data_IF_374563350674
#
_entry.id   IF_374563350674
#
_cell.length_a   1.000
_cell.length_b   1.000
_cell.length_c   1.000
_cell.angle_alpha   90.00
_cell.angle_beta   90.00
_cell.angle_gamma   90.00
#
_symmetry.space_group_name_H-M   'P 1'
#
loop_
_entity.id
_entity.type
_entity.pdbx_description
1 polymer ?
#
# COMPACT_ATOMS: atom_id res chain seq x y z
N UNK A 1 -0.94 22.27 37.21
CA UNK A 1 -1.26 22.05 35.42
C UNK A 1 -0.13 22.31 34.12
N UNK A 2 0.25 22.89 34.31
CA UNK A 2 1.19 22.57 33.17
C UNK A 2 2.86 21.71 33.11
N UNK A 3 2.74 21.14 34.56
CA UNK A 3 4.07 20.07 34.37
C UNK A 3 3.36 18.78 34.28
N UNK A 4 1.77 18.67 34.73
CA UNK A 4 0.97 17.23 33.88
C UNK A 4 0.83 17.85 31.98
N UNK A 5 0.72 18.57 31.80
CA UNK A 5 0.76 19.08 29.99
C UNK A 5 1.94 18.80 29.76
N UNK A 6 3.12 19.03 30.16
CA UNK A 6 4.28 18.47 29.78
C UNK A 6 4.52 17.43 29.73
N UNK A 7 4.73 16.26 30.68
CA UNK A 7 4.65 15.05 30.91
C UNK A 7 4.09 14.36 29.85
N UNK A 8 2.41 14.38 30.22
CA UNK A 8 1.59 14.01 28.58
C UNK A 8 1.78 14.00 27.40
N UNK A 9 2.76 15.10 26.74
CA UNK A 9 3.10 15.69 25.71
C UNK A 9 4.64 15.19 25.55
N UNK A 10 5.36 15.18 26.49
CA UNK A 10 6.44 13.95 26.25
C UNK A 10 6.61 12.42 26.04
N UNK A 11 5.21 11.98 26.69
CA UNK A 11 4.88 10.24 26.47
C UNK A 11 4.29 10.37 25.12
N UNK A 12 3.72 11.28 24.28
CA UNK A 12 2.86 11.49 23.14
C UNK A 12 4.21 11.36 22.20
N UNK A 13 4.71 12.21 22.22
CA UNK A 13 6.22 12.36 21.12
C UNK A 13 7.42 10.77 21.65
N UNK A 14 7.09 10.28 22.31
CA UNK A 14 7.63 8.89 22.57
C UNK A 14 6.99 7.97 21.92
N UNK A 15 5.69 7.73 22.01
CA UNK A 15 4.88 6.74 21.19
C UNK A 15 5.28 6.91 19.49
N UNK A 16 5.21 8.60 19.29
CA UNK A 16 4.79 8.84 17.77
C UNK A 16 6.55 8.31 17.63
N UNK A 17 7.48 8.76 18.05
CA UNK A 17 9.07 8.22 17.56
C UNK A 17 8.86 6.24 17.96
N UNK A 18 8.50 5.48 18.51
CA UNK A 18 8.39 4.65 18.63
C UNK A 18 7.55 3.77 17.38
N UNK A 19 6.39 4.06 16.90
CA UNK A 19 5.80 3.92 15.63
C UNK A 19 6.59 4.13 14.42
N UNK A 20 6.98 5.51 14.68
CA UNK A 20 7.97 6.03 13.18
C UNK A 20 9.32 5.27 13.33
N UNK A 21 9.42 4.63 14.62
CA UNK A 21 10.82 3.56 14.08
C UNK A 21 10.70 2.26 13.83
N UNK A 22 9.26 1.97 14.82
CA UNK A 22 8.66 0.36 13.87
C UNK A 22 8.78 0.50 12.37
N UNK A 23 8.36 1.48 12.03
CA UNK A 23 7.38 1.67 9.96
C UNK A 23 8.68 2.11 9.12
N UNK A 24 10.12 2.53 9.90
CA UNK A 24 11.06 2.83 9.25
C UNK A 24 11.44 1.71 8.71
N UNK A 25 11.89 1.45 7.29
CA UNK A 25 13.10 0.23 6.42
C UNK A 25 14.23 0.06 7.08
N UNK A 26 14.27 -1.40 7.42
CA UNK A 26 15.28 -1.63 8.09
C UNK A 26 16.60 -2.08 7.39
N UNK A 27 17.57 -1.99 7.25
CA UNK A 27 18.95 -3.15 6.59
C UNK A 27 18.15 -4.34 6.30
N UNK A 28 18.42 -5.21 5.03
CA UNK A 28 17.98 -6.29 5.13
C UNK A 28 18.66 -7.03 3.98
N UNK A 29 18.91 -8.35 3.39
CA UNK A 29 20.30 -8.94 2.81
C UNK A 29 19.56 -9.07 1.00
N UNK A 30 18.62 -9.24 0.77
CA UNK A 30 17.37 -9.19 -0.24
C UNK A 30 17.30 -7.88 -0.82
N UNK A 31 17.35 -8.06 -2.41
CA UNK A 31 16.99 -6.86 -3.32
C UNK A 31 15.56 -6.81 -3.25
N UNK A 32 15.17 -6.18 -3.52
CA UNK A 32 13.73 -5.87 -3.22
C UNK A 32 13.43 -5.60 -4.99
N UNK A 33 12.23 -6.40 -5.20
CA UNK A 33 11.53 -6.34 -6.79
C UNK A 33 10.23 -5.97 -6.48
N UNK A 34 9.47 -5.57 -7.83
CA UNK A 34 8.21 -5.39 -7.79
C UNK A 34 7.59 -6.30 -8.22
N UNK A 35 6.05 -6.76 -7.75
CA UNK A 35 5.41 -7.97 -8.19
C UNK A 35 3.93 -6.99 -7.95
N UNK A 36 2.99 -7.59 -8.84
CA UNK A 36 1.39 -6.52 -9.26
C UNK A 36 1.79 -5.86 -10.17
N UNK A 37 2.76 -5.46 -11.33
CA UNK A 37 2.81 -4.52 -12.75
C UNK A 37 2.61 -3.11 -11.91
N UNK A 38 2.68 -2.14 -12.88
CA UNK A 38 2.80 -0.66 -12.37
C UNK A 38 1.87 -0.19 -12.18
N UNK A 39 0.47 -0.67 -11.23
CA UNK A 39 -0.45 0.20 -10.93
C UNK A 39 -0.83 0.18 -9.53
N UNK A 40 -1.90 1.06 -9.00
CA UNK A 40 -2.16 -0.02 -7.55
C UNK A 40 -2.82 -1.42 -7.48
N UNK A 41 -2.49 -1.62 -6.19
CA UNK A 41 -2.33 -3.05 -5.81
C UNK A 41 -0.67 -3.79 -6.35
N UNK A 42 0.21 -2.90 -6.63
CA UNK A 42 1.43 -3.98 -7.00
C UNK A 42 2.18 -2.90 -5.85
N UNK A 43 3.43 -4.40 -5.18
CA UNK A 43 3.89 -3.82 -4.22
C UNK A 43 5.34 -4.36 -4.11
N UNK A 44 6.58 -3.90 -3.65
CA UNK A 44 7.80 -4.17 -3.26
C UNK A 44 8.14 -5.38 -2.13
N UNK A 45 8.26 -6.33 -2.52
CA UNK A 45 8.51 -7.55 -1.99
C UNK A 45 10.11 -7.92 -2.08
N UNK A 46 10.88 -8.46 -0.90
CA UNK A 46 12.08 -9.05 -0.92
C UNK A 46 12.17 -10.39 -1.33
N UNK A 47 13.46 -10.33 -2.40
CA UNK A 47 13.32 -11.57 -3.21
C UNK A 47 14.11 -12.95 -2.38
N UNK A 48 12.56 -12.92 -1.83
CA UNK A 48 12.93 -14.04 -0.67
C UNK A 48 11.90 -14.59 -0.54
N UNK A 49 11.57 -15.24 -1.76
CA UNK A 49 10.04 -16.03 -2.31
C UNK A 49 10.18 -17.10 -2.42
N UNK A 50 11.05 -18.28 -2.82
CA UNK A 50 11.74 -19.43 -2.75
C UNK A 50 10.90 -20.12 -1.66
N UNK A 51 10.32 -21.51 -1.43
CA UNK A 51 9.53 -22.14 -0.68
C UNK A 51 8.65 -21.68 0.09
N UNK A 52 8.04 -20.06 -0.18
CA UNK A 52 6.97 -20.06 0.22
C UNK A 52 5.67 -20.80 -0.83
N UNK A 53 4.54 -21.67 0.05
CA UNK A 53 3.71 -21.99 -0.49
C UNK A 53 2.08 -21.57 -1.05
N UNK A 54 2.08 -20.27 -0.28
CA UNK A 54 0.64 -19.32 -0.82
C UNK A 54 0.58 -17.99 -0.18
N UNK A 55 -0.06 -17.67 -1.11
CA UNK A 55 -0.19 -16.09 -0.62
C UNK A 55 -1.92 -15.96 -0.16
N UNK A 56 -2.25 -15.10 1.17
CA UNK A 56 -3.55 -14.84 1.28
C UNK A 56 -3.91 -13.63 1.16
N UNK A 57 -4.91 -13.36 0.32
CA UNK A 57 -5.03 -11.42 -0.37
C UNK A 57 -6.60 -11.09 0.47
N UNK A 58 -6.67 -10.87 1.44
CA UNK A 58 -7.81 -10.21 1.50
C UNK A 58 -8.01 -8.90 0.96
N UNK A 59 -9.17 -8.42 0.94
CA UNK A 59 -9.13 -7.14 -0.19
C UNK A 59 -8.91 -6.85 -1.48
N UNK A 60 -8.99 -8.22 -2.20
CA UNK A 60 -8.23 -8.31 -3.70
C UNK A 60 -9.25 -7.43 -4.51
N UNK A 61 -10.36 -6.89 -4.38
CA UNK A 61 -11.32 -5.82 -5.31
C UNK A 61 -11.53 -6.42 -6.64
N UNK A 62 -11.45 -5.62 -7.14
CA UNK A 62 -11.74 -6.04 -9.05
C UNK A 62 -10.20 -6.44 -9.41
N UNK A 63 -9.02 -6.61 -9.20
CA UNK A 63 -7.87 -6.84 -10.24
C UNK A 63 -7.23 -8.21 -8.56
N UNK A 64 -6.81 -8.78 -9.15
CA UNK A 64 -5.64 -9.75 -8.45
C UNK A 64 -4.32 -9.85 -9.74
N UNK A 65 -3.71 -8.87 -10.18
CA UNK A 65 -2.83 -8.98 -10.96
C UNK A 65 -1.59 -9.43 -10.07
N UNK A 66 -1.41 -8.90 -8.53
CA UNK A 66 -0.35 -8.89 -7.79
C UNK A 66 -0.31 -10.95 -7.53
N UNK A 67 -1.15 -11.30 -7.13
CA UNK A 67 -1.83 -13.04 -7.14
C UNK A 67 -1.48 -13.43 -8.58
N UNK A 68 -1.50 -12.92 -9.73
CA UNK A 68 -1.24 -13.19 -11.10
C UNK A 68 -0.25 -13.45 -11.41
N UNK A 69 0.97 -12.45 -10.92
CA UNK A 69 2.57 -12.55 -10.76
C UNK A 69 3.05 -13.43 -10.35
N UNK A 70 2.48 -13.57 -8.84
CA UNK A 70 3.33 -14.56 -7.63
C UNK A 70 2.72 -16.09 -8.34
N UNK A 71 1.86 -16.54 -9.20
CA UNK A 71 2.00 -17.51 -9.52
C UNK A 71 2.53 -17.54 -10.95
N UNK A 72 2.58 -16.57 -11.85
CA UNK A 72 3.28 -16.61 -13.09
C UNK A 72 4.79 -16.85 -12.47
N UNK A 73 5.39 -16.10 -12.15
CA UNK A 73 6.81 -15.82 -11.91
C UNK A 73 7.76 -16.99 -10.81
N UNK A 74 6.74 -16.98 -9.66
CA UNK A 74 7.40 -17.75 -8.89
C UNK A 74 6.41 -19.01 -8.46
N UNK A 75 5.81 -19.66 -9.24
CA UNK A 75 4.54 -21.02 -8.90
C UNK A 75 3.57 -20.52 -7.26
N UNK A 76 3.75 -19.49 -6.83
CA UNK A 76 3.34 -19.42 -5.21
C UNK A 76 1.48 -19.11 -5.76
N UNK A 77 1.04 -20.03 -5.24
CA UNK A 77 -0.47 -20.04 -5.02
C UNK A 77 -1.42 -19.11 -4.14
N UNK A 78 -2.50 -18.88 -4.37
CA UNK A 78 -3.40 -17.72 -3.45
C UNK A 78 -4.80 -18.11 -3.23
N UNK A 79 -4.98 -17.67 -2.51
CA UNK A 79 -6.70 -17.42 -1.43
C UNK A 79 -6.84 -16.07 -1.54
N UNK A 80 -7.84 -15.68 -2.41
CA UNK A 80 -8.40 -14.40 -2.39
C UNK A 80 -9.76 -13.68 -1.62
N UNK A 81 -9.70 -13.19 -0.91
CA UNK A 81 -10.68 -13.22 -0.02
C UNK A 81 -11.49 -11.64 -0.05
N UNK A 82 -12.85 -11.45 -0.70
CA UNK A 82 -13.31 -9.83 -0.75
C UNK A 82 -14.75 -10.43 -0.40
N UNK A 83 -15.42 -9.56 0.22
CA UNK A 83 -16.91 -9.38 0.04
C UNK A 83 -17.69 -8.76 -0.89
N UNK A 84 -17.17 -7.30 -1.03
CA UNK A 84 -17.81 -6.47 -1.91
C UNK A 84 -18.03 -6.83 -3.28
N UNK A 85 -16.66 -8.04 -4.06
CA UNK A 85 -16.64 -8.37 -5.31
C UNK A 85 -17.46 -9.87 -5.12
N UNK A 86 -17.59 -10.06 -6.62
CA UNK A 86 -17.95 -11.41 -6.80
C UNK A 86 -17.04 -12.59 -7.43
N UNK A 87 -15.64 -12.12 -7.41
CA UNK A 87 -14.75 -12.72 -8.28
C UNK A 87 -14.62 -13.18 -9.78
N UNK A 88 -16.13 -12.83 -9.91
CA UNK A 88 -16.16 -13.08 -11.10
C UNK A 88 -15.71 -12.08 -12.59
N UNK A 89 -15.52 -10.59 -12.20
CA UNK A 89 -15.08 -9.66 -12.73
C UNK A 89 -13.34 -9.06 -13.07
N UNK A 90 -12.89 -10.43 -12.38
CA UNK A 90 -11.31 -10.43 -12.60
C UNK A 90 -10.88 -10.29 -14.03
N UNK A 91 -9.85 -9.46 -14.60
CA UNK A 91 -9.55 -9.33 -16.13
C UNK A 91 -8.73 -10.73 -16.53
N UNK A 92 -8.63 -11.57 -15.56
CA UNK A 92 -8.07 -12.93 -16.16
C UNK A 92 -8.90 -13.65 -14.50
N UNK A 93 -9.19 -14.90 -15.46
CA UNK A 93 -9.75 -16.26 -14.74
C UNK A 93 -9.38 -16.58 -13.49
N UNK A 94 -9.48 -16.94 -12.40
CA UNK A 94 -8.88 -18.06 -11.33
C UNK A 94 -8.45 -19.14 -12.43
N UNK A 95 -6.86 -19.06 -11.84
CA UNK A 95 -6.56 -20.59 -12.59
C UNK A 95 -6.95 -21.73 -11.00
N UNK A 96 -7.65 -22.69 -11.92
CA UNK A 96 -8.38 -23.36 -11.05
C UNK A 96 -6.90 -24.08 -10.54
N UNK A 97 -7.25 -24.87 -9.12
CA UNK A 97 -5.90 -25.50 -8.54
C UNK A 97 -4.83 -24.43 -7.84
N UNK A 98 -4.87 -23.58 -8.35
CA UNK A 98 -3.89 -22.64 -7.98
C UNK A 98 -4.56 -20.99 -7.33
N UNK A 99 -5.28 -20.88 -7.47
CA UNK A 99 -6.15 -19.45 -6.86
C UNK A 99 -7.73 -19.94 -6.35
N UNK A 100 -8.05 -19.87 -5.40
CA UNK A 100 -9.34 -19.99 -4.94
C UNK A 100 -9.72 -18.44 -4.36
N UNK A 101 -11.18 -17.99 -4.48
CA UNK A 101 -12.13 -16.98 -4.39
C UNK A 101 -13.28 -17.25 -3.36
N UNK A 102 -12.70 -16.84 -2.39
CA UNK A 102 -14.21 -16.59 -1.09
C UNK A 102 -14.78 -15.31 -0.80
N UNK A 103 -16.13 -15.18 -1.48
CA UNK A 103 -17.08 -13.68 -0.61
C UNK A 103 -17.09 -13.62 0.56
N UNK A 104 -16.44 -13.18 1.34
CA UNK A 104 -16.13 -12.73 2.76
C UNK A 104 -15.60 -11.39 3.00
N UNK A 105 -15.35 -11.19 4.33
CA UNK A 105 -14.99 -10.23 4.80
C UNK A 105 -13.83 -10.97 5.90
N UNK A 106 -12.55 -10.05 6.03
CA UNK A 106 -11.83 -10.34 7.05
C UNK A 106 -12.44 -10.07 8.30
N UNK A 107 -12.64 -10.57 9.47
CA UNK A 107 -12.53 -10.14 10.46
C UNK A 107 -12.52 -10.83 11.74
N UNK A 108 -11.72 -10.33 12.70
CA UNK A 108 -11.60 -10.85 14.25
C UNK A 108 -12.37 -11.86 14.68
N UNK A 109 -13.31 -12.04 14.32
CA UNK A 109 -14.13 -13.02 14.54
C UNK A 109 -15.38 -13.63 13.45
N UNK A 110 -15.16 -14.87 13.35
CA UNK A 110 -15.46 -15.85 12.25
C UNK A 110 -17.22 -16.08 12.39
N UNK A 111 -17.64 -15.97 11.19
CA UNK A 111 -19.43 -15.52 11.17
C UNK A 111 -19.75 -16.29 10.11
N UNK A 112 -21.09 -16.13 9.30
CA UNK A 112 -21.31 -16.90 7.85
C UNK A 112 -20.93 -16.04 6.71
N UNK A 113 -20.89 -14.23 7.17
CA UNK A 113 -19.96 -13.83 6.32
C UNK A 113 -18.73 -13.14 6.39
N UNK A 114 -18.54 -13.74 7.43
CA UNK A 114 -17.03 -13.28 8.36
C UNK A 114 -16.19 -14.46 8.29
N UNK A 115 -14.60 -14.72 8.34
CA UNK A 115 -13.43 -15.39 8.97
C UNK A 115 -12.29 -14.93 9.44
N UNK A 116 -11.74 -15.19 10.03
CA UNK A 116 -10.65 -15.14 10.95
C UNK A 116 -8.97 -15.78 10.04
N UNK A 117 -8.18 -15.06 9.83
CA UNK A 117 -6.81 -15.35 9.43
C UNK A 117 -6.56 -16.79 9.82
N UNK A 118 -6.86 -17.20 11.17
CA UNK A 118 -6.59 -18.60 11.87
C UNK A 118 -7.28 -19.77 10.83
N UNK A 119 -8.91 -19.26 11.36
CA UNK A 119 -9.11 -20.05 10.38
C UNK A 119 -9.48 -20.27 9.04
N UNK A 120 -9.42 -18.93 8.24
CA UNK A 120 -8.89 -19.07 7.12
C UNK A 120 -7.69 -20.40 6.56
N UNK A 121 -6.35 -20.15 7.09
CA UNK A 121 -5.27 -20.94 7.38
C UNK A 121 -5.52 -22.07 7.14
N UNK A 122 -6.69 -22.55 8.37
CA UNK A 122 -7.04 -23.68 9.13
C UNK A 122 -7.76 -24.85 7.61
N UNK A 123 -8.35 -23.85 6.88
CA UNK A 123 -9.67 -24.43 6.23
C UNK A 123 -8.88 -24.48 4.83
N UNK A 124 -7.81 -23.84 4.62
CA UNK A 124 -6.70 -23.86 3.14
C UNK A 124 -6.02 -25.14 3.18
N UNK A 125 -6.03 -25.57 4.45
CA UNK A 125 -4.91 -26.61 4.68
C UNK A 125 -3.54 -26.70 4.02
N UNK A 126 -2.98 -25.53 4.59
CA UNK A 126 -1.76 -25.03 3.94
C UNK A 126 -0.60 -24.96 4.90
N UNK A 127 0.56 -25.93 4.36
CA UNK A 127 1.82 -25.59 5.19
C UNK A 127 2.87 -25.30 4.66
N UNK A 128 3.72 -24.68 5.42
CA UNK A 128 5.12 -23.62 5.33
C UNK A 128 4.97 -22.83 5.49
N UNK A 129 5.92 -21.88 4.89
CA UNK A 129 5.56 -19.93 4.55
C UNK A 129 5.13 -19.78 3.65
N UNK A 130 3.94 -19.10 3.99
CA UNK A 130 3.06 -17.60 3.73
C UNK A 130 3.31 -16.37 3.26
N UNK A 131 2.47 -15.95 2.36
CA UNK A 131 2.48 -14.40 2.27
C UNK A 131 1.17 -14.02 2.22
N UNK A 132 1.12 -12.35 3.28
CA UNK A 132 -0.15 -11.84 3.59
C UNK A 132 0.23 -10.62 2.59
N UNK A 133 -1.08 -10.72 2.20
CA UNK A 133 -1.24 -9.19 0.91
C UNK A 133 -2.10 -8.52 1.94
N UNK A 134 -2.49 -7.61 2.23
CA UNK A 134 -4.01 -6.89 3.13
C UNK A 134 -4.19 -5.63 2.71
N UNK A 135 -5.10 -5.31 1.85
CA UNK A 135 -6.01 -4.11 1.60
C UNK A 135 -7.25 -3.76 2.14
N UNK A 136 -7.94 -3.94 2.99
CA UNK A 136 -9.22 -3.37 3.46
C UNK A 136 -9.87 -2.43 4.31
N UNK A 137 -9.34 -1.53 3.73
CA UNK A 137 -10.08 -0.37 4.03
C UNK A 137 -9.92 0.51 5.09
N UNK A 138 -9.22 -0.06 6.31
CA UNK A 138 -8.97 0.81 7.34
C UNK A 138 -9.17 -0.78 9.04
N UNK A 139 -9.70 -1.79 7.97
CA UNK A 139 -9.53 -2.75 9.18
C UNK A 139 -8.28 -3.56 9.66
N UNK A 140 -7.36 -3.33 8.92
CA UNK A 140 -6.08 -4.10 8.89
C UNK A 140 -5.64 -4.28 10.27
N UNK A 141 -5.61 -2.92 11.34
CA UNK A 141 -5.11 -2.81 12.70
C UNK A 141 -5.92 -4.06 13.30
N UNK A 142 -7.20 -4.12 13.41
CA UNK A 142 -8.14 -5.20 13.74
C UNK A 142 -8.10 -6.04 14.24
N UNK A 143 -7.70 -6.76 12.76
CA UNK A 143 -7.21 -7.91 11.76
C UNK A 143 -5.75 -8.48 12.35
N UNK A 144 -4.62 -7.45 11.93
CA UNK A 144 -3.42 -8.01 12.67
C UNK A 144 -3.03 -7.89 14.13
N UNK A 145 -3.97 -7.31 15.17
CA UNK A 145 -3.80 -7.36 16.41
C UNK A 145 -4.88 -7.95 17.22
N UNK A 146 -5.79 -8.81 16.14
CA UNK A 146 -6.99 -9.73 16.90
C UNK A 146 -5.89 -11.37 16.57
N UNK A 147 -5.33 -11.23 15.55
CA UNK A 147 -4.17 -12.50 15.19
C UNK A 147 -3.16 -12.90 15.87
N UNK A 148 -2.96 -13.94 16.62
CA UNK A 148 -2.00 -14.67 17.32
C UNK A 148 -0.92 -14.26 16.87
N UNK A 149 0.34 -14.53 17.88
CA UNK A 149 1.17 -14.02 17.06
C UNK A 149 2.29 -15.46 16.96
N UNK A 150 1.40 -16.52 17.15
CA UNK A 150 2.23 -17.52 16.15
C UNK A 150 1.41 -17.98 14.99
N UNK A 151 0.44 -17.31 14.69
CA UNK A 151 -0.31 -17.12 13.47
C UNK A 151 0.18 -16.38 12.33
N UNK A 152 0.64 -15.11 13.13
CA UNK A 152 1.22 -14.15 11.85
C UNK A 152 2.53 -14.64 11.54
N UNK A 153 3.41 -15.71 12.51
CA UNK A 153 4.58 -16.14 12.03
C UNK A 153 4.90 -17.16 11.06
N UNK A 154 3.63 -17.34 10.68
CA UNK A 154 3.45 -18.55 9.43
C UNK A 154 3.80 -17.78 8.25
N UNK A 155 3.57 -16.30 7.64
CA UNK A 155 3.86 -15.12 6.77
C UNK A 155 5.28 -15.14 7.33
N UNK A 156 6.10 -15.46 5.60
CA UNK A 156 7.54 -14.71 5.99
C UNK A 156 7.44 -13.66 5.72
N UNK A 157 6.65 -13.23 4.76
CA UNK A 157 6.38 -11.53 4.05
C UNK A 157 4.41 -11.09 4.50
N UNK A 158 4.69 -10.16 4.60
CA UNK A 158 3.25 -9.09 5.02
C UNK A 158 3.35 -7.93 4.79
N UNK A 159 2.65 -8.07 3.33
CA UNK A 159 2.08 -6.78 2.75
C UNK A 159 0.82 -6.00 3.01
N UNK A 160 0.94 -4.68 3.73
CA UNK A 160 -0.09 -4.04 3.90
C UNK A 160 -0.52 -3.03 3.88
N UNK A 161 -1.50 -2.51 3.04
CA UNK A 161 -2.22 -1.01 2.99
C UNK A 161 -2.29 -0.06 4.25
N UNK A 162 -1.73 0.43 5.30
CA UNK A 162 -2.23 0.77 6.35
C UNK A 162 -2.98 2.35 6.27
N UNK A 163 -4.12 2.53 6.31
CA UNK A 163 -5.33 3.36 6.85
C UNK A 163 -5.03 4.38 7.62
N UNK A 164 -5.15 5.34 7.07
CA UNK A 164 -5.38 6.75 8.54
C UNK A 164 -4.23 6.66 9.09
N UNK A 165 -2.98 6.75 8.82
CA UNK A 165 -2.17 6.02 10.09
C UNK A 165 -1.87 8.00 10.09
N UNK A 166 -1.50 8.58 9.73
CA UNK A 166 -1.38 10.56 10.18
C UNK A 166 -2.27 10.88 11.05
N UNK A 167 -3.73 10.36 10.51
CA UNK A 167 -5.11 10.70 11.49
C UNK A 167 -5.15 10.06 12.63
N UNK A 168 -4.63 8.95 12.97
CA UNK A 168 -4.29 7.86 14.20
C UNK A 168 -3.71 8.68 14.97
N UNK A 169 -2.33 9.07 14.66
CA UNK A 169 -1.59 9.37 15.33
C UNK A 169 -1.38 10.97 16.15
N UNK A 170 -2.64 11.52 15.25
CA UNK A 170 -3.02 12.32 16.01
C UNK A 170 -4.99 12.73 17.56
N UNK A 171 -4.94 11.61 17.39
CA UNK A 171 -5.93 11.07 18.57
C UNK A 171 -5.14 9.75 19.33
N UNK A 172 -5.03 10.19 21.10
CA UNK A 172 -4.73 9.28 21.61
C UNK A 172 -5.26 7.81 21.24
N UNK A 173 -6.27 7.51 21.11
CA UNK A 173 -7.24 6.22 20.81
C UNK A 173 -6.14 5.67 19.67
N UNK A 174 -5.96 6.42 18.58
CA UNK A 174 -5.78 5.69 16.98
C UNK A 174 -4.16 5.78 17.62
N UNK A 175 -3.18 6.61 18.33
CA UNK A 175 -2.03 6.30 18.62
C UNK A 175 -1.72 5.44 19.85
N UNK A 176 -2.90 5.17 20.34
CA UNK A 176 -2.08 3.75 21.32
C UNK A 176 -2.95 2.42 20.19
N UNK A 177 -3.30 2.69 19.29
CA UNK A 177 -3.66 1.52 18.41
C UNK A 177 -2.35 1.21 17.63
N UNK A 178 -1.86 2.44 16.95
CA UNK A 178 -0.36 1.93 16.20
C UNK A 178 0.77 1.63 17.05
N UNK A 179 0.64 2.15 18.18
CA UNK A 179 2.01 1.56 18.85
C UNK A 179 1.61 -0.01 19.48
N UNK A 180 0.23 -0.36 19.83
CA UNK A 180 -0.06 -1.33 19.77
C UNK A 180 0.58 -2.80 18.81
N UNK A 181 -0.05 -2.36 17.57
CA UNK A 181 0.75 -2.53 16.39
C UNK A 181 1.90 -2.84 15.89
N UNK A 182 2.67 -2.10 16.39
CA UNK A 182 4.11 -1.74 16.36
C UNK A 182 4.58 -3.04 17.28
N UNK A 183 4.05 -2.91 18.51
CA UNK A 183 4.60 -3.58 19.25
C UNK A 183 4.54 -5.67 19.34
N UNK A 184 3.03 -5.50 18.58
CA UNK A 184 2.85 -6.91 18.17
C UNK A 184 3.59 -7.56 17.07
N UNK A 185 3.59 -6.47 16.28
CA UNK A 185 4.69 -6.84 15.07
C UNK A 185 6.25 -7.01 15.55
N UNK A 186 6.82 -6.25 15.95
CA UNK A 186 8.14 -5.97 16.16
C UNK A 186 9.31 -7.31 16.66
N UNK A 187 8.34 -8.08 17.16
CA UNK A 187 9.06 -8.79 18.16
C UNK A 187 9.35 -10.28 16.66
N UNK A 188 8.43 -10.36 16.09
CA UNK A 188 8.37 -11.09 14.76
C UNK A 188 8.72 -10.67 13.63
N UNK A 189 8.90 -9.49 12.99
CA UNK A 189 9.06 -9.11 11.53
C UNK A 189 9.75 -7.55 11.88
N UNK A 190 10.20 -7.16 10.92
CA UNK A 190 10.65 -5.98 10.35
C UNK A 190 10.33 -5.34 9.31
N UNK A 191 9.79 -3.92 8.92
CA UNK A 191 9.72 -3.55 7.52
C UNK A 191 10.96 -3.21 6.92
N UNK A 192 11.29 -3.57 5.77
CA UNK A 192 12.02 -3.88 4.14
C UNK A 192 11.38 -2.57 3.55
N UNK A 193 9.96 -2.32 3.49
CA UNK A 193 9.78 -1.69 2.62
C UNK A 193 8.65 -0.56 2.76
N UNK A 194 8.76 0.81 2.88
CA UNK A 194 7.49 1.39 2.98
C UNK A 194 7.27 2.54 1.95
N UNK A 195 5.82 2.96 1.08
CA UNK A 195 6.07 3.30 0.26
C UNK A 195 4.31 4.53 0.41
N UNK A 196 4.93 5.76 0.19
CA UNK A 196 3.61 6.66 0.44
C UNK A 196 2.55 6.63 -0.91
N UNK A 197 1.24 6.02 -0.86
CA UNK A 197 0.13 6.16 -1.88
C UNK A 197 0.06 7.26 -2.25
N UNK A 198 -0.27 7.92 -3.66
CA UNK A 198 0.14 9.04 -4.05
C UNK A 198 -2.24 9.06 -3.95
N UNK A 199 -2.74 8.69 -3.62
CA UNK A 199 -3.93 8.78 -3.15
C UNK A 199 -3.79 10.42 -2.06
N UNK A 200 -3.49 10.52 -1.10
CA UNK A 200 -3.33 10.99 -0.12
C UNK A 200 -1.98 11.60 0.25
N UNK A 201 -1.94 13.05 0.30
CA UNK A 201 -0.27 13.72 0.59
C UNK A 201 -0.04 13.50 1.70
N UNK A 202 1.64 12.99 1.81
CA UNK A 202 2.23 13.31 3.55
C UNK A 202 1.70 14.29 3.77
N UNK A 203 1.37 14.05 4.83
CA UNK A 203 1.36 15.56 6.00
C UNK A 203 2.32 15.75 7.07
N UNK A 204 2.14 16.75 8.41
CA UNK A 204 2.76 17.06 9.15
C UNK A 204 1.90 16.76 10.17
N UNK A 205 2.88 15.90 11.36
CA UNK A 205 1.68 15.21 12.02
C UNK A 205 2.37 16.07 13.40
N UNK A 206 1.79 16.55 14.51
CA UNK A 206 2.67 17.30 15.66
C UNK A 206 3.43 16.14 16.72
N UNK A 207 4.30 16.58 16.95
CA UNK A 207 5.61 15.73 17.44
C UNK A 207 6.40 14.70 16.42
N UNK A 208 5.53 14.51 15.39
CA UNK A 208 6.50 13.79 14.24
C UNK A 208 7.95 14.36 13.42
N UNK A 209 8.75 13.72 13.64
CA UNK A 209 10.60 14.58 13.04
C UNK A 209 10.14 13.92 12.10
N UNK A 210 9.28 13.80 10.90
CA UNK A 210 9.12 13.13 9.37
C UNK A 210 7.42 13.41 9.38
N UNK A 211 7.43 13.47 7.41
CA UNK A 211 5.88 13.71 6.92
C UNK A 211 5.29 12.59 7.07
N UNK A 212 4.30 12.28 7.59
CA UNK A 212 3.72 11.29 7.51
C UNK A 212 1.96 11.27 6.09
N UNK A 213 1.98 9.79 5.52
CA UNK A 213 0.86 9.75 5.16
C UNK A 213 -0.25 9.22 5.85
N UNK A 214 -1.44 9.50 5.38
CA UNK A 214 -2.65 8.45 5.70
C UNK A 214 -2.88 7.55 5.24
N UNK A 215 -2.36 7.32 3.69
CA UNK A 215 -2.22 6.18 3.37
C UNK A 215 -0.47 5.21 3.03
N UNK A 216 0.12 4.41 3.55
CA UNK A 216 1.25 3.47 3.47
C UNK A 216 0.72 1.97 3.34
N UNK A 217 1.61 1.40 2.30
CA UNK A 217 1.97 0.55 1.55
C UNK A 217 2.92 0.08 2.46
N UNK A 218 3.19 -0.87 3.49
CA UNK A 218 4.25 -1.56 4.59
C UNK A 218 4.86 -3.17 4.07
N UNK A 219 5.78 -3.22 3.48
CA UNK A 219 6.22 -4.49 3.66
C UNK A 219 7.05 -5.05 4.20
N UNK A 220 6.69 -6.05 5.59
CA UNK A 220 7.53 -6.41 6.76
C UNK A 220 7.77 -8.11 6.30
N UNK A 221 9.27 -8.15 6.86
CA UNK A 221 10.06 -9.40 6.66
C UNK A 221 10.31 -10.12 7.52
N UNK A 222 9.54 -11.16 8.27
CA UNK A 222 9.88 -12.27 9.13
C UNK A 222 11.17 -12.10 9.69
N UNK A 223 11.45 -11.69 11.03
CA UNK A 223 13.33 -11.58 11.39
C UNK A 223 13.86 -13.01 10.86
N UNK A 224 13.49 -14.19 10.90
CA UNK A 224 14.45 -15.32 11.29
C UNK A 224 15.02 -15.22 9.83
N UNK A 225 14.56 -14.51 8.80
CA UNK A 225 14.86 -14.72 7.33
C UNK A 225 16.51 -13.98 7.09
N UNK A 226 16.49 -13.05 8.19
CA UNK A 226 17.77 -12.20 7.99
C UNK A 226 18.74 -12.64 9.20
N UNK A 227 19.66 -12.87 8.52
CA UNK A 227 20.73 -13.96 9.16
C UNK A 227 21.57 -13.00 9.51
N UNK A 228 22.52 -12.47 11.15
CA UNK A 228 22.71 -11.16 11.65
C UNK A 228 24.25 -11.46 11.10
N UNK A 229 24.69 -12.68 10.60
CA UNK A 229 25.92 -12.95 10.08
C UNK A 229 25.69 -12.91 8.31
N UNK A 230 25.41 -12.43 7.80
CA UNK A 230 24.98 -12.12 6.40
C UNK A 230 26.16 -10.61 6.51
N UNK A 231 26.85 -11.43 5.00
CA UNK A 231 28.18 -9.88 5.29
C UNK A 231 27.76 -8.94 4.54
N UNK A 232 26.12 -8.86 3.64
CA UNK A 232 25.92 -7.86 2.80
C UNK A 232 24.25 -7.21 3.06
N UNK A 233 24.33 -6.40 3.89
CA UNK A 233 22.80 -5.60 4.30
C UNK A 233 22.99 -4.57 3.05
N UNK A 234 21.96 -4.60 2.56
CA UNK A 234 20.95 -3.56 2.21
C UNK A 234 20.69 -2.64 2.28
N UNK A 235 21.18 -1.09 2.36
CA UNK A 235 20.20 0.00 3.82
C UNK A 235 18.89 0.25 2.51
N UNK A 236 18.02 0.26 3.27
CA UNK A 236 16.88 0.94 2.46
C UNK A 236 17.07 2.45 1.94
N UNK A 237 16.56 2.56 0.76
CA UNK A 237 16.25 3.35 0.33
C UNK A 237 15.40 4.38 -0.31
N UNK A 238 14.75 5.29 0.28
CA UNK A 238 13.69 6.14 -0.50
C UNK A 238 13.23 7.13 -1.14
N UNK A 239 12.81 7.35 -2.13
CA UNK A 239 11.76 6.29 -3.08
C UNK A 239 13.09 5.16 -3.56
N UNK A 240 12.48 4.03 -3.53
CA UNK A 240 13.09 3.23 -3.98
C UNK A 240 12.95 3.10 -5.34
N UNK A 241 14.39 2.23 -5.72
CA UNK A 241 14.16 2.74 -7.60
C UNK A 241 13.02 1.69 -8.26
N UNK A 242 12.42 0.67 -7.39
CA UNK A 242 11.12 0.08 -8.33
C UNK A 242 9.88 0.78 -7.42
N UNK A 243 9.85 2.02 -6.66
CA UNK A 243 8.94 2.45 -6.56
C UNK A 243 7.92 2.76 -7.74
N UNK A 244 6.30 3.32 -8.15
CA UNK A 244 6.04 3.74 -9.13
C UNK A 244 5.82 4.91 -8.52
N UNK A 245 5.20 6.01 -9.54
CA UNK A 245 5.54 7.40 -8.99
C UNK A 245 3.88 7.05 -8.92
N UNK A 246 3.12 6.66 -9.03
CA UNK A 246 1.50 7.12 -8.98
C UNK A 246 1.09 5.44 -8.68
N UNK A 247 0.11 5.41 -7.70
CA UNK A 247 -1.25 4.58 -7.80
C UNK A 247 -2.26 5.27 -8.41
N UNK A 248 -2.69 6.03 -8.61
CA UNK A 248 -3.67 6.39 -9.05
C UNK A 248 -3.01 7.87 -10.28
N UNK A 249 -3.03 7.49 -11.48
CA UNK A 249 -2.20 7.85 -12.79
C UNK A 249 -3.15 9.12 -12.53
N UNK A 250 -2.21 10.21 -12.79
CA UNK A 250 -3.38 11.71 -12.54
C UNK A 250 -2.78 12.54 -11.84
N UNK A 251 -2.61 11.83 -10.43
CA UNK A 251 -2.24 12.27 -9.00
C UNK A 251 -0.50 12.94 -9.08
N UNK A 252 -0.15 13.94 -8.66
CA UNK A 252 1.15 14.43 -7.62
C UNK A 252 1.48 12.93 -7.39
N UNK A 253 3.00 12.71 -7.59
CA UNK A 253 3.84 11.34 -6.47
C UNK A 253 3.78 11.97 -5.22
N UNK A 254 3.54 10.89 -4.44
CA UNK A 254 3.68 11.32 -3.47
C UNK A 254 5.13 10.68 -2.58
N UNK A 255 5.65 11.65 -1.99
CA UNK A 255 7.08 11.00 -1.61
C UNK A 255 7.13 10.87 0.64
N UNK A 256 7.84 10.06 0.92
CA UNK A 256 8.04 10.48 2.24
C UNK A 256 9.07 11.37 2.58
N UNK A 257 9.08 12.28 3.90
CA UNK A 257 10.44 12.73 3.77
C UNK A 257 11.35 12.84 4.64
N UNK A 258 12.22 13.22 4.48
CA UNK A 258 13.64 13.18 5.69
C UNK A 258 13.34 12.48 6.98
N UNK A 259 13.62 11.09 7.52
CA UNK A 259 13.37 10.84 8.71
C UNK A 259 12.76 9.56 8.51
N UNK A 260 12.20 9.03 6.71
CA UNK A 260 11.91 7.32 7.04
C UNK A 260 13.27 6.64 6.25
N UNK A 261 14.61 7.37 5.91
CA UNK A 261 15.38 6.47 5.03
C UNK A 261 16.05 7.21 5.41
N UNK A 262 17.40 6.88 4.90
CA UNK A 262 18.87 7.68 4.78
C UNK A 262 18.87 8.00 3.22
N UNK A 263 18.73 9.45 2.93
CA UNK A 263 18.78 10.25 1.72
C UNK A 263 19.66 9.24 0.47
N UNK A 264 20.17 8.54 0.38
CA UNK A 264 20.74 7.79 -0.90
C UNK A 264 21.72 9.27 -1.15
N UNK A 265 22.41 8.52 -2.52
CA UNK A 265 23.18 9.33 -2.95
C UNK A 265 22.19 10.31 -3.50
N UNK A 266 22.26 11.75 -3.10
CA UNK A 266 21.56 12.78 -3.43
C UNK A 266 20.98 12.98 -5.60
N UNK A 267 22.02 12.71 -6.01
CA UNK A 267 21.53 12.85 -7.57
C UNK A 267 20.93 11.59 -7.67
N UNK A 268 20.79 10.42 -7.38
CA UNK A 268 19.76 9.04 -7.55
C UNK A 268 18.78 9.31 -7.11
N UNK A 269 18.36 10.03 -6.09
CA UNK A 269 16.85 10.56 -5.50
C UNK A 269 16.09 11.43 -6.41
N UNK A 270 17.20 12.43 -7.21
CA UNK A 270 17.05 13.88 -7.82
C UNK A 270 16.37 12.65 -8.98
N UNK A 271 17.05 11.65 -9.82
CA UNK A 271 16.61 11.44 -10.97
C UNK A 271 15.55 10.42 -10.57
N UNK A 272 15.45 9.37 -9.90
CA UNK A 272 14.19 9.15 -9.51
C UNK A 272 12.50 9.93 -9.65
N UNK A 273 13.08 10.80 -8.72
CA UNK A 273 12.03 12.09 -8.64
C UNK A 273 11.87 12.69 -9.76
N UNK A 274 12.79 12.97 -10.76
CA UNK A 274 12.54 13.61 -11.97
C UNK A 274 11.83 12.75 -12.91
N UNK A 275 12.15 11.57 -12.85
CA UNK A 275 11.79 9.92 -13.66
C UNK A 275 9.88 10.27 -13.30
N UNK A 276 9.74 10.19 -11.95
CA UNK A 276 8.05 10.17 -11.91
C UNK A 276 7.35 11.41 -11.89
N UNK A 277 8.09 12.48 -11.23
CA UNK A 277 7.54 13.74 -12.17
C UNK A 277 7.42 14.13 -14.09
N UNK A 278 8.59 13.63 -14.98
CA UNK A 278 8.17 13.65 -15.91
C UNK A 278 6.66 12.71 -16.46
N UNK A 279 6.83 11.44 -15.60
CA UNK A 279 5.73 10.22 -16.40
C UNK A 279 4.65 10.98 -15.69
N UNK A 280 4.45 11.99 -14.66
CA UNK A 280 3.24 12.32 -14.38
C UNK A 280 3.18 13.47 -15.04
N UNK A 281 4.24 14.12 -15.77
CA UNK A 281 3.17 15.51 -16.55
C UNK A 281 2.85 14.76 -18.15
N UNK A 282 3.72 13.42 -18.38
CA UNK A 282 3.50 13.13 -19.66
C UNK A 282 1.91 12.42 -19.37
N UNK A 283 1.21 11.76 -18.88
CA UNK A 283 -0.08 10.94 -18.47
C UNK A 283 -0.60 12.31 -18.22
N UNK A 284 -0.90 13.65 -17.47
CA UNK A 284 -1.53 14.89 -17.37
C UNK A 284 -1.04 15.17 -19.11
N UNK A 285 -0.86 15.31 -19.98
CA UNK A 285 -0.37 15.84 -20.76
C UNK A 285 -1.00 15.05 -21.95
N UNK A 286 -1.44 14.16 -21.59
CA UNK A 286 -2.57 12.44 -22.20
C UNK A 286 -3.42 12.84 -22.40
N UNK A 287 -3.80 13.04 -20.64
CA UNK A 287 -5.46 13.42 -20.35
C UNK A 287 -5.85 14.82 -20.90
N UNK A 288 -5.41 15.80 -21.05
CA UNK A 288 -5.83 17.00 -20.82
C UNK A 288 -6.34 17.21 -22.50
N UNK A 289 -5.30 16.07 -23.49
CA UNK A 289 -5.15 16.36 -25.11
C UNK A 289 -6.38 15.12 -25.12
N UNK A 290 -6.62 13.91 -24.83
CA UNK A 290 -8.01 13.33 -24.59
C UNK A 290 -8.84 13.90 -24.35
N UNK A 291 -8.75 14.64 -23.07
CA UNK A 291 -10.03 15.43 -22.98
C UNK A 291 -10.41 16.69 -23.95
N UNK A 292 -9.23 17.45 -24.51
CA UNK A 292 -9.61 18.62 -25.52
C UNK A 292 -10.12 17.89 -27.19
N UNK A 293 -9.17 16.68 -27.28
CA UNK A 293 -9.51 16.39 -28.23
C UNK A 293 -11.39 15.33 -28.36
N UNK A 294 -12.14 15.48 -27.11
CA UNK A 294 -13.17 14.90 -26.75
C UNK A 294 -14.20 16.27 -27.10
N UNK A 295 -13.81 17.32 -26.38
CA UNK A 295 -14.61 18.48 -26.59
C UNK A 295 -14.63 19.00 -28.18
N UNK A 296 -13.33 18.54 -28.99
CA UNK A 296 -13.24 19.14 -30.19
C UNK A 296 -14.40 18.19 -30.82
N UNK A 297 -14.93 17.06 -30.63
CA UNK A 297 -15.64 16.18 -31.20
C UNK A 297 -17.02 17.01 -30.76
N UNK A 298 -16.99 17.18 -29.83
CA UNK A 298 -18.75 17.29 -28.96
C UNK A 298 -19.13 19.16 -29.69
N UNK A 299 -18.01 19.82 -29.64
CA UNK A 299 -17.91 21.23 -30.48
C UNK A 299 -18.50 20.67 -31.86
N UNK A 300 -17.85 20.05 -32.49
CA UNK A 300 -18.13 19.62 -33.85
C UNK A 300 -19.68 18.90 -34.14
N UNK A 301 -19.75 18.26 -33.26
CA UNK A 301 -21.31 17.74 -33.28
C UNK A 301 -22.52 18.55 -32.68
N UNK A 302 -21.98 19.86 -31.90
CA UNK A 302 -23.01 20.77 -31.59
C UNK A 302 -22.97 21.41 -32.34
N UNK A 303 -22.48 22.04 -33.40
CA UNK A 303 -22.56 22.93 -34.36
C UNK A 303 -23.20 22.55 -35.24
N UNK A 304 -23.19 20.93 -35.47
CA UNK A 304 -23.99 20.45 -36.47
C UNK A 304 -25.68 20.81 -36.36
N UNK A 305 -25.82 20.50 -34.52
CA UNK A 305 -26.87 20.57 -34.37
C UNK A 305 -27.48 21.70 -33.90
N UNK A 306 -26.69 23.21 -34.21
CA UNK A 306 -27.23 24.25 -33.96
C UNK A 306 -27.60 24.96 -32.15
N UNK A 307 -27.37 24.04 -31.51
CA UNK A 307 -27.21 23.86 -30.17
C UNK A 307 -26.53 25.26 -28.93
N UNK A 308 -26.91 26.44 -29.21
CA UNK A 308 -25.59 27.41 -28.30
C UNK A 308 -26.11 27.14 -26.83
N UNK A 309 -26.48 26.73 -25.79
CA UNK A 309 -26.49 25.77 -25.35
C UNK A 309 -25.47 25.03 -24.71
N UNK A 310 -25.63 23.59 -25.16
CA UNK A 310 -24.74 22.70 -25.32
C UNK A 310 -23.44 23.46 -26.08
N UNK A 311 -22.97 24.31 -26.47
CA UNK A 311 -21.21 24.53 -26.99
C UNK A 311 -21.13 25.37 -25.55
N UNK A 312 -22.16 26.54 -24.00
CA UNK A 312 -21.88 26.91 -23.18
C UNK A 312 -21.38 25.92 -22.23
N UNK A 313 -22.03 24.63 -22.10
CA UNK A 313 -21.42 23.50 -21.40
C UNK A 313 -20.68 22.92 -22.14
N UNK A 314 -20.19 23.13 -22.56
CA UNK A 314 -18.82 22.22 -23.04
C UNK A 314 -17.72 23.31 -22.66
N UNK A 315 -17.56 24.71 -23.05
CA UNK A 315 -16.63 25.39 -22.71
C UNK A 315 -16.30 24.92 -21.26
N UNK A 316 -17.96 25.25 -20.38
CA UNK A 316 -17.60 25.31 -18.98
C UNK A 316 -16.89 24.39 -18.22
N UNK A 317 -17.13 23.22 -19.43
CA UNK A 317 -16.34 21.48 -18.86
C UNK A 317 -15.04 21.67 -19.20
N UNK A 318 -14.24 22.18 -20.11
CA UNK A 318 -13.05 22.56 -20.41
C UNK A 318 -12.66 23.49 -19.68
N UNK A 319 -13.32 24.25 -19.13
CA UNK A 319 -12.90 25.46 -18.17
C UNK A 319 -12.41 24.49 -16.85
N UNK A 320 -13.25 23.60 -16.51
CA UNK A 320 -13.01 23.05 -15.17
C UNK A 320 -11.79 21.77 -15.38
N UNK A 321 -11.50 21.31 -16.60
CA UNK A 321 -10.37 20.54 -16.79
C UNK A 321 -9.30 21.29 -16.59
N UNK A 322 -8.96 22.08 -17.16
CA UNK A 322 -7.72 23.32 -17.35
C UNK A 322 -7.42 23.69 -16.00
N UNK A 323 -8.43 24.15 -14.96
CA UNK A 323 -8.38 24.34 -13.89
C UNK A 323 -8.15 23.25 -12.73
N UNK A 324 -8.75 22.05 -12.84
CA UNK A 324 -8.55 21.12 -11.33
C UNK A 324 -6.29 20.85 -11.31
N UNK A 325 -6.32 21.74 -10.16
CA UNK A 325 -4.81 20.92 -9.39
C UNK A 325 -4.31 19.97 -9.74
#
# INVERSE_FOLDING_TARGET
MEFGIRVQDSARRQDISQVLDFLRPKPQPFDLMRVGGNSDGAYLLPNDLEGISRCFSPGVGDTKIFEDDLLDKFGIESSLLDYSVTGMNFSRPLVPGKQSFRKKWLSVEAGKDNITIERWIFEESVEGDLILQMDIEGAEYENILGTSSVTLRKFRIIVVELHGVAALMQSDEGLGKLVGLARHLDGAFMVCHVHANNAVRPTRVPGAKALVSDLLEVTLLRRDRVDNNSALFIRPKLPHKHDIYSNLPGRKPAYLGKGWADRGNFLRTLRIRARHWCSYFFVRVRVVFKSLARIGRDLRDSVYLRSPEKILEIIRSAHKIIRRP
#
